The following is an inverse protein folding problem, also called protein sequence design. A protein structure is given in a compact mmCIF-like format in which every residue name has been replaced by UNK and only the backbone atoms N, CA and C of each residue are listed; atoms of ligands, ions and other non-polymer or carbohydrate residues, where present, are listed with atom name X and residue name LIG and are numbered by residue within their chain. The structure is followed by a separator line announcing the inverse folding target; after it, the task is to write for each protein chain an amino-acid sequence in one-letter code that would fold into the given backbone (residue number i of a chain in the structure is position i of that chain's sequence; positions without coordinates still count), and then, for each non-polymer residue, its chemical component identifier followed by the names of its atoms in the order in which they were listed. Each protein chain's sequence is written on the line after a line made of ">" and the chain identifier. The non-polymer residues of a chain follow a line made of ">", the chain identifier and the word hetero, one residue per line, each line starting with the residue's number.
data_IF_972118513576
#
_entry.id   IF_972118513576
#
_cell.length_a   1.000
_cell.length_b   1.000
_cell.length_c   1.000
_cell.angle_alpha   90.00
_cell.angle_beta   90.00
_cell.angle_gamma   90.00
#
_symmetry.space_group_name_H-M   'P 1'
#
loop_
_entity.id
_entity.type
_entity.pdbx_description
1 polymer ?
#
# COMPACT_ATOMS: atom_id res chain seq x y z
N UNK A 1 2.95 57.25 31.70
CA UNK A 1 3.86 58.75 31.94
C UNK A 1 4.94 58.40 32.93
N UNK A 2 5.79 57.87 33.38
CA UNK A 2 7.23 57.69 34.03
C UNK A 2 6.80 56.63 35.04
N UNK A 3 7.23 55.66 36.03
CA UNK A 3 8.80 55.09 36.11
C UNK A 3 9.13 55.61 37.62
N UNK A 4 9.53 54.28 38.05
CA UNK A 4 11.12 54.11 38.85
C UNK A 4 10.58 53.89 40.75
N UNK A 5 10.94 52.98 40.91
CA UNK A 5 11.95 52.45 42.02
C UNK A 5 12.08 53.45 42.87
N UNK A 6 11.72 52.46 44.42
CA UNK A 6 13.12 52.00 45.13
C UNK A 6 13.01 51.24 46.61
N UNK A 7 13.35 50.53 46.61
CA UNK A 7 14.11 49.58 47.74
C UNK A 7 15.20 50.28 48.34
N UNK A 8 15.54 50.42 49.76
CA UNK A 8 15.61 49.31 50.50
C UNK A 8 15.86 49.45 52.15
N UNK A 9 15.74 48.41 52.76
CA UNK A 9 16.33 48.07 53.90
C UNK A 9 15.76 48.88 55.48
N UNK A 10 16.01 48.01 56.20
CA UNK A 10 17.31 47.60 57.30
C UNK A 10 16.76 46.72 58.58
N UNK A 11 17.57 45.66 59.06
CA UNK A 11 18.33 45.22 60.10
C UNK A 11 17.17 44.56 60.74
N UNK A 12 16.87 43.45 61.62
CA UNK A 12 17.49 42.80 62.48
C UNK A 12 18.10 43.26 64.01
N UNK A 13 17.01 42.00 64.71
CA UNK A 13 18.10 41.65 66.20
C UNK A 13 16.61 41.33 67.01
N UNK A 14 16.92 40.23 67.74
CA UNK A 14 17.59 39.25 68.13
C UNK A 14 17.08 37.77 69.41
N UNK A 15 17.33 36.48 69.32
CA UNK A 15 17.27 36.17 70.42
C UNK A 15 16.64 35.13 71.25
N UNK A 16 16.40 33.94 71.49
CA UNK A 16 16.76 33.12 72.62
C UNK A 16 15.53 32.14 71.90
N UNK A 17 15.84 30.63 72.26
CA UNK A 17 17.07 29.94 73.10
C UNK A 17 16.87 28.76 72.07
N UNK A 18 17.68 28.32 72.39
CA UNK A 18 18.57 26.90 72.16
C UNK A 18 18.77 25.86 73.49
N UNK A 19 17.91 24.25 73.34
CA UNK A 19 18.61 23.43 73.86
C UNK A 19 18.84 22.03 72.67
N UNK A 20 19.86 22.33 71.81
CA UNK A 20 20.53 20.73 71.89
C UNK A 20 20.56 19.71 72.96
N UNK A 21 20.66 18.36 72.25
CA UNK A 21 21.36 17.51 71.28
C UNK A 21 20.71 15.82 71.05
N UNK A 22 20.76 15.57 69.54
CA UNK A 22 21.91 14.38 69.68
C UNK A 22 20.65 13.36 68.94
N UNK A 23 21.34 13.23 67.53
CA UNK A 23 21.99 12.58 66.54
C UNK A 23 21.55 12.46 65.19
N UNK A 24 22.07 12.86 64.30
CA UNK A 24 21.59 11.99 62.90
C UNK A 24 22.42 11.18 62.69
N UNK A 25 22.85 10.31 61.56
CA UNK A 25 21.86 9.66 60.24
C UNK A 25 22.02 8.18 59.80
N UNK A 26 21.38 7.77 59.13
CA UNK A 26 22.07 7.16 58.10
C UNK A 26 20.78 6.16 57.11
N UNK A 27 21.08 6.32 55.93
CA UNK A 27 20.67 5.12 54.84
C UNK A 27 19.21 5.25 54.24
N UNK A 28 18.92 5.85 53.30
CA UNK A 28 18.90 5.42 52.09
C UNK A 28 17.72 4.09 51.44
N UNK A 29 16.67 4.80 51.13
CA UNK A 29 16.20 4.36 50.08
C UNK A 29 16.10 4.61 48.92
N UNK A 30 16.89 4.19 47.96
CA UNK A 30 17.31 4.68 46.79
C UNK A 30 16.40 3.59 46.22
N UNK A 31 15.68 4.57 45.31
CA UNK A 31 15.25 3.39 43.52
C UNK A 31 14.85 2.16 43.49
N UNK A 32 13.03 2.45 43.38
CA UNK A 32 12.79 2.15 41.37
C UNK A 32 11.59 1.57 41.37
N UNK A 33 10.63 2.96 40.43
CA UNK A 33 9.59 2.89 39.65
C UNK A 33 9.74 2.79 38.67
N UNK A 34 10.15 1.71 37.78
CA UNK A 34 10.39 2.00 36.63
C UNK A 34 8.95 1.33 35.63
N UNK A 35 8.31 2.12 35.26
CA UNK A 35 7.80 2.54 33.93
C UNK A 35 7.50 0.79 33.37
N UNK A 36 5.87 1.07 33.35
CA UNK A 36 4.70 -0.11 32.34
C UNK A 36 4.19 0.76 32.02
N UNK A 37 4.27 1.32 31.37
CA UNK A 37 3.55 2.40 30.28
C UNK A 37 3.84 1.05 29.31
N UNK A 38 2.82 0.12 29.02
CA UNK A 38 3.27 -0.52 28.04
C UNK A 38 2.36 -0.05 27.04
N UNK A 39 3.33 0.78 26.04
CA UNK A 39 3.34 0.95 24.63
C UNK A 39 2.85 -0.36 24.09
N UNK A 40 1.92 -0.75 23.89
CA UNK A 40 0.92 -1.39 22.47
C UNK A 40 1.59 -1.09 21.31
N UNK A 41 2.75 -0.67 20.87
CA UNK A 41 2.90 -0.37 19.96
C UNK A 41 2.98 -1.96 19.21
N UNK A 42 2.55 -2.56 18.62
CA UNK A 42 1.98 -3.73 18.03
C UNK A 42 3.01 -4.34 17.94
N UNK A 43 3.69 -5.43 18.24
CA UNK A 43 4.57 -6.42 17.87
C UNK A 43 4.46 -7.06 16.15
N UNK A 44 5.32 -6.82 15.67
CA UNK A 44 5.16 -7.14 14.19
C UNK A 44 4.45 -8.96 14.14
N UNK A 45 3.03 -8.76 13.60
CA UNK A 45 2.57 -10.07 13.37
C UNK A 45 3.66 -11.33 13.26
N UNK A 46 4.80 -11.54 14.04
CA UNK A 46 5.36 -12.55 13.33
C UNK A 46 4.29 -14.49 13.37
N UNK A 47 3.41 -14.34 13.99
CA UNK A 47 2.28 -15.14 13.45
C UNK A 47 1.77 -15.34 11.98
N UNK A 48 1.52 -14.20 11.41
CA UNK A 48 1.34 -13.92 9.87
C UNK A 48 2.61 -14.09 8.75
N UNK A 49 3.48 -13.80 9.15
CA UNK A 49 4.91 -14.04 8.48
C UNK A 49 5.06 -15.73 8.40
N UNK A 50 5.01 -16.29 9.08
CA UNK A 50 4.87 -17.79 8.98
C UNK A 50 3.59 -18.42 8.64
N UNK A 51 2.64 -17.87 8.99
CA UNK A 51 1.28 -18.25 8.26
C UNK A 51 1.49 -18.09 6.89
N UNK A 52 1.49 -17.04 6.20
CA UNK A 52 1.96 -16.58 5.00
C UNK A 52 2.91 -17.47 4.37
N UNK A 53 4.58 -17.64 4.60
CA UNK A 53 5.31 -18.67 4.24
C UNK A 53 4.66 -20.21 4.05
N UNK A 54 4.37 -20.36 5.37
CA UNK A 54 3.84 -21.66 4.99
C UNK A 54 2.47 -21.95 4.02
N UNK A 55 1.93 -20.75 3.52
CA UNK A 55 0.77 -20.90 2.51
C UNK A 55 1.96 -20.49 1.05
N UNK A 56 2.90 -20.37 1.01
CA UNK A 56 3.95 -20.38 -0.18
C UNK A 56 3.95 -19.49 -0.66
N UNK A 57 3.81 -18.43 -0.04
CA UNK A 57 3.65 -16.64 -0.18
C UNK A 57 5.27 -16.87 -0.37
N UNK A 58 5.60 -15.52 -1.33
CA UNK A 58 7.02 -15.26 -1.50
C UNK A 58 7.62 -14.38 -0.34
N UNK A 59 8.86 -14.12 -0.36
CA UNK A 59 9.05 -12.69 0.64
C UNK A 59 8.83 -11.16 0.01
N UNK A 60 8.49 -11.49 -1.39
CA UNK A 60 8.14 -10.37 -1.79
C UNK A 60 6.77 -10.58 -2.24
N UNK A 61 5.84 -11.21 -1.53
CA UNK A 61 4.95 -10.86 -1.89
C UNK A 61 3.69 -9.09 -2.01
N UNK A 62 3.90 -9.01 -1.09
CA UNK A 62 3.66 -7.35 -0.98
C UNK A 62 3.97 -6.40 -2.17
N UNK A 63 5.13 -6.87 -2.94
CA UNK A 63 5.36 -6.37 -3.70
C UNK A 63 4.09 -6.75 -5.59
N UNK A 64 4.58 -8.09 -5.10
CA UNK A 64 3.78 -9.06 -6.60
C UNK A 64 2.88 -8.86 -6.20
N UNK A 65 1.68 -8.64 -5.08
CA UNK A 65 0.36 -7.99 -5.04
C UNK A 65 -0.03 -7.07 -4.98
N UNK A 66 0.74 -5.87 -4.73
CA UNK A 66 0.53 -4.81 -5.21
C UNK A 66 0.61 -4.40 -6.66
N UNK A 67 1.48 -5.02 -7.53
CA UNK A 67 1.74 -5.03 -8.99
C UNK A 67 0.41 -5.67 -9.48
N UNK A 68 -0.33 -6.10 -9.00
CA UNK A 68 -1.56 -6.98 -9.75
C UNK A 68 -2.18 -6.23 -9.25
N UNK A 69 -2.65 -5.15 -8.29
CA UNK A 69 -4.00 -4.79 -7.80
C UNK A 69 -4.17 -3.55 -8.24
N UNK A 70 -3.16 -2.77 -7.87
CA UNK A 70 -2.77 -1.30 -8.04
C UNK A 70 -4.08 -0.19 -9.42
N UNK A 71 -3.60 -1.01 -10.44
CA UNK A 71 -4.90 -0.55 -11.79
C UNK A 71 -6.37 -1.90 -11.82
N UNK A 72 -6.52 -2.36 -10.47
CA UNK A 72 -7.56 -2.70 -10.37
C UNK A 72 -9.14 -2.62 -10.57
N UNK A 73 -9.62 -2.92 -11.49
CA UNK A 73 -11.07 -2.23 -11.24
C UNK A 73 -12.34 -3.57 -11.30
N UNK A 74 -13.59 -3.18 -10.26
CA UNK A 74 -14.58 -4.07 -10.75
C UNK A 74 -14.94 -5.00 -11.88
N UNK A 75 -14.61 -5.01 -13.29
CA UNK A 75 -14.40 -5.95 -14.24
C UNK A 75 -13.80 -7.23 -14.42
N UNK A 76 -12.22 -6.07 -13.44
CA UNK A 76 -11.61 -7.15 -13.80
C UNK A 76 -11.63 -8.22 -12.53
N UNK A 77 -11.92 -7.81 -11.50
CA UNK A 77 -12.38 -8.67 -10.66
C UNK A 77 -13.30 -9.90 -10.82
N UNK A 78 -14.28 -9.52 -11.88
CA UNK A 78 -15.50 -10.62 -12.37
C UNK A 78 -14.93 -11.58 -12.69
N UNK A 79 -13.74 -11.54 -13.26
CA UNK A 79 -12.87 -12.70 -13.79
C UNK A 79 -12.94 -13.95 -12.92
N UNK A 80 -12.88 -12.93 -11.75
CA UNK A 80 -12.25 -14.07 -10.08
C UNK A 80 -13.73 -14.64 -9.41
N UNK A 81 -14.70 -13.59 -9.73
CA UNK A 81 -15.80 -13.60 -8.89
C UNK A 81 -16.99 -12.95 -9.79
N UNK A 82 -17.69 -13.61 -10.54
CA UNK A 82 -18.95 -12.98 -11.66
C UNK A 82 -19.63 -12.00 -10.54
N UNK A 83 -19.80 -11.87 -9.00
CA UNK A 83 -20.82 -10.95 -8.37
C UNK A 83 -20.13 -9.68 -7.73
N UNK A 84 -18.66 -9.42 -8.06
CA UNK A 84 -17.89 -8.51 -7.55
C UNK A 84 -18.63 -7.56 -7.80
N UNK A 85 -18.36 -5.92 -7.01
CA UNK A 85 -19.36 -5.13 -6.83
C UNK A 85 -18.09 -4.08 -6.75
N UNK A 86 -18.06 -2.93 -6.81
CA UNK A 86 -17.69 -1.29 -5.71
C UNK A 86 -17.67 -1.88 -4.29
N UNK A 87 -18.43 -2.20 -4.00
CA UNK A 87 -18.53 -2.77 -1.98
C UNK A 87 -17.13 -3.93 -2.24
N UNK A 88 -16.00 -3.42 -2.13
CA UNK A 88 -14.38 -4.64 -1.96
C UNK A 88 -13.52 -3.82 -1.00
N UNK A 89 -12.56 -4.65 -0.90
CA UNK A 89 -11.30 -3.78 -0.08
C UNK A 89 -10.04 -3.83 -0.61
N UNK A 90 -10.45 -4.11 -2.30
CA UNK A 90 -9.09 -4.98 -2.22
C UNK A 90 -8.23 -3.36 -3.15
N UNK A 91 -6.83 -2.82 -2.05
CA UNK A 91 -6.72 -1.37 -2.48
C UNK A 91 -6.13 -1.15 -3.98
N UNK A 92 -6.61 -0.24 -4.36
CA UNK A 92 -6.19 0.75 -5.88
C UNK A 92 -5.68 1.72 -5.93
N UNK A 93 -4.41 2.27 -6.96
CA UNK A 93 -4.84 4.02 -7.38
C UNK A 93 -5.50 4.44 -7.58
N UNK A 94 -5.68 5.37 -6.47
CA UNK A 94 -6.72 6.27 -7.13
C UNK A 94 -6.67 7.04 -8.64
N UNK A 95 -8.01 6.59 -9.11
CA UNK A 95 -7.55 7.78 -10.82
C UNK A 95 -7.50 9.19 -10.56
N UNK A 96 -7.81 10.01 -9.59
CA UNK A 96 -7.71 11.29 -9.78
C UNK A 96 -6.59 11.63 -8.59
N UNK A 97 -5.38 11.00 -9.54
CA UNK A 97 -3.94 11.21 -8.65
C UNK A 97 -3.53 12.83 -7.96
N UNK A 98 -4.74 13.70 -8.20
CA UNK A 98 -4.42 15.21 -7.40
C UNK A 98 -5.12 15.21 -6.13
N UNK A 99 -6.10 13.77 -5.75
CA UNK A 99 -6.43 13.81 -4.55
C UNK A 99 -5.40 13.56 -3.45
N UNK A 100 -5.58 14.33 -1.89
CA UNK A 100 -4.87 13.96 -1.23
C UNK A 100 -4.62 12.32 -1.03
N UNK A 101 -5.91 11.78 -1.50
CA UNK A 101 -5.80 10.35 -1.14
C UNK A 101 -5.40 9.21 -2.43
N UNK A 102 -4.13 8.63 -2.41
CA UNK A 102 -3.60 8.77 -3.68
C UNK A 102 -4.20 6.97 -4.00
N UNK A 103 -4.43 6.28 -3.01
CA UNK A 103 -4.91 4.94 -2.97
C UNK A 103 -6.38 4.83 -2.16
N UNK A 104 -7.36 3.85 -2.84
CA UNK A 104 -8.14 3.87 -2.35
C UNK A 104 -8.54 2.95 -1.72
N UNK A 105 -9.59 2.34 -0.66
CA UNK A 105 -9.17 0.87 -0.07
C UNK A 105 -10.28 0.05 -0.87
N UNK A 106 -10.51 0.46 -2.17
CA UNK A 106 -11.52 -0.37 -2.57
C UNK A 106 -11.17 -0.42 -4.24
N UNK A 107 -11.35 -1.48 -4.97
CA UNK A 107 -11.19 -1.45 -6.86
C UNK A 107 -12.76 -0.83 -7.07
N UNK A 108 -12.34 0.41 -8.12
CA UNK A 108 -13.93 1.44 -8.26
C UNK A 108 -14.52 0.42 -9.77
N UNK A 109 -15.57 0.76 -9.86
CA UNK A 109 -16.26 0.51 -11.26
C UNK A 109 -15.29 1.17 -12.13
N UNK A 110 -14.70 1.03 -13.30
CA UNK A 110 -14.37 1.82 -14.63
C UNK A 110 -15.42 2.09 -15.51
N UNK A 111 -15.91 3.38 -15.97
CA UNK A 111 -16.53 3.09 -17.02
C UNK A 111 -15.73 3.12 -18.42
N UNK A 112 -15.77 1.98 -18.62
CA UNK A 112 -15.16 1.10 -19.59
C UNK A 112 -16.54 1.93 -20.68
N UNK A 113 -16.38 2.52 -21.76
CA UNK A 113 -16.95 3.07 -23.21
C UNK A 113 -18.27 1.84 -23.20
N UNK A 114 -19.26 2.72 -23.52
CA UNK A 114 -20.93 1.60 -24.11
C UNK A 114 -21.27 1.83 -25.15
N UNK A 115 -19.76 2.68 -25.91
CA UNK A 115 -20.41 2.70 -27.78
C UNK A 115 -19.64 1.82 -28.33
N UNK A 116 -19.12 0.72 -28.24
CA UNK A 116 -18.72 -0.08 -29.07
C UNK A 116 -18.99 -1.62 -28.70
N UNK A 117 -19.06 -2.55 -29.35
CA UNK A 117 -19.53 -3.85 -29.20
C UNK A 117 -18.57 -4.94 -28.49
N UNK A 118 -17.60 -4.48 -28.95
CA UNK A 118 -16.28 -5.24 -28.04
C UNK A 118 -16.00 -4.57 -27.02
N UNK A 119 -15.23 -5.74 -25.54
CA UNK A 119 -14.79 -4.68 -24.36
C UNK A 119 -13.40 -4.07 -25.12
N UNK A 120 -12.73 -4.66 -25.66
CA UNK A 120 -11.24 -4.19 -26.85
C UNK A 120 -11.38 -3.19 -26.81
N UNK A 121 -12.52 -2.72 -27.71
CA UNK A 121 -12.61 -1.18 -28.48
C UNK A 121 -13.37 -0.31 -27.17
N UNK A 122 -14.11 -0.70 -26.27
CA UNK A 122 -14.50 0.08 -25.39
C UNK A 122 -13.30 0.16 -24.11
N UNK A 123 -12.59 -0.29 -24.15
CA UNK A 123 -11.46 -0.12 -22.90
C UNK A 123 -10.38 0.80 -24.05
N UNK A 124 -10.26 0.97 -25.29
CA UNK A 124 -9.54 1.61 -25.88
C UNK A 124 -9.85 2.94 -25.89
N UNK A 125 -11.57 2.83 -26.27
CA UNK A 125 -12.26 4.03 -25.81
C UNK A 125 -12.21 4.97 -24.24
N UNK A 126 -12.27 4.19 -23.40
CA UNK A 126 -11.94 4.61 -21.95
C UNK A 126 -10.41 5.13 -21.85
N UNK A 127 -9.49 4.43 -22.72
CA UNK A 127 -7.81 5.51 -22.56
C UNK A 127 -7.99 6.69 -23.35
N UNK A 128 -8.75 6.44 -24.46
CA UNK A 128 -8.43 7.48 -25.02
C UNK A 128 -9.40 8.60 -24.55
N UNK A 129 -10.48 8.72 -24.14
CA UNK A 129 -11.39 9.84 -23.69
C UNK A 129 -10.57 10.31 -22.84
N UNK A 130 -9.42 10.24 -21.97
CA UNK A 130 -9.22 10.17 -20.96
C UNK A 130 -7.38 11.16 -21.18
N UNK A 131 -7.40 11.06 -22.62
CA UNK A 131 -6.00 11.85 -22.76
C UNK A 131 -6.15 12.96 -23.00
N UNK A 132 -4.96 14.02 -22.49
CA UNK A 132 -5.13 15.07 -21.83
C UNK A 132 -5.57 15.56 -20.60
N UNK A 133 -6.65 14.78 -19.86
CA UNK A 133 -7.09 15.06 -18.25
C UNK A 133 -6.17 13.99 -17.59
N UNK A 134 -6.01 14.47 -16.45
CA UNK A 134 -5.39 14.22 -15.01
C UNK A 134 -5.98 12.93 -14.27
N UNK A 135 -7.30 12.63 -14.85
CA UNK A 135 -7.91 11.45 -13.67
C UNK A 135 -7.80 10.25 -14.43
N UNK A 136 -7.04 9.51 -14.93
CA UNK A 136 -6.71 8.04 -15.46
C UNK A 136 -6.04 7.10 -14.63
N UNK A 137 -5.68 7.67 -13.58
CA UNK A 137 -4.51 6.75 -12.49
C UNK A 137 -3.54 7.26 -12.70
N UNK A 138 -2.93 7.39 -13.80
CA UNK A 138 -1.68 7.08 -14.58
C UNK A 138 -1.31 9.30 -14.78
N UNK A 139 0.32 9.23 -14.19
CA UNK A 139 0.88 10.44 -14.04
C UNK A 139 0.79 11.34 -15.11
N UNK A 140 0.79 12.76 -15.73
CA UNK A 140 1.11 13.45 -16.84
C UNK A 140 2.26 13.20 -17.83
N UNK A 141 3.13 12.03 -17.20
CA UNK A 141 4.36 12.05 -18.20
C UNK A 141 3.85 10.66 -19.53
N UNK A 142 2.20 10.41 -18.62
CA UNK A 142 2.28 8.78 -19.81
C UNK A 142 2.04 9.52 -20.83
N UNK A 143 3.06 8.57 -21.75
CA UNK A 143 2.01 8.98 -23.20
C UNK A 143 0.78 7.88 -23.38
N UNK A 144 -0.10 8.70 -24.56
CA UNK A 144 -1.09 7.83 -24.95
C UNK A 144 -0.52 5.96 -25.13
N UNK A 145 0.87 5.90 -25.88
CA UNK A 145 0.57 4.52 -26.40
C UNK A 145 1.31 4.30 -24.94
N UNK A 146 1.58 4.47 -23.99
CA UNK A 146 2.32 4.08 -22.89
C UNK A 146 1.29 3.80 -22.16
N UNK A 147 -0.22 4.23 -22.10
CA UNK A 147 -1.32 4.17 -21.27
C UNK A 147 -2.47 2.81 -22.07
N UNK A 148 -2.07 3.14 -23.04
CA UNK A 148 -2.73 1.60 -24.07
C UNK A 148 -1.79 -0.02 -23.68
N UNK A 149 -0.39 0.48 -23.62
CA UNK A 149 0.06 -0.57 -22.61
C UNK A 149 0.02 -1.26 -21.51
N UNK A 150 -0.04 -0.57 -20.47
CA UNK A 150 0.03 -0.83 -19.29
C UNK A 150 -1.58 -1.23 -18.90
N UNK A 151 -3.02 -0.34 -19.70
CA UNK A 151 -3.91 -1.14 -19.60
C UNK A 151 -4.44 -3.04 -20.18
N UNK A 152 -3.37 -2.97 -20.86
CA UNK A 152 -3.54 -4.30 -21.64
C UNK A 152 -2.96 -5.08 -20.51
N UNK A 153 -1.72 -4.66 -20.31
CA UNK A 153 -0.78 -5.55 -19.53
C UNK A 153 -1.83 -6.13 -18.49
N UNK A 154 -2.54 -5.12 -17.38
CA UNK A 154 -3.26 -5.12 -16.27
C UNK A 154 -4.13 -6.68 -16.55
N UNK A 155 -4.80 -6.30 -17.85
CA UNK A 155 -5.52 -7.30 -18.25
C UNK A 155 -5.05 -8.90 -18.79
N UNK A 156 -4.10 -8.54 -19.36
CA UNK A 156 -3.11 -10.17 -19.79
C UNK A 156 -3.21 -10.41 -18.35
N UNK A 157 -2.34 -9.93 -17.58
CA UNK A 157 -2.08 -10.71 -16.05
C UNK A 157 -2.89 -11.17 -15.41
N UNK A 158 -4.07 -10.36 -15.16
CA UNK A 158 -4.85 -10.94 -14.64
C UNK A 158 -5.52 -12.43 -15.40
N UNK A 159 -5.65 -12.29 -16.84
CA UNK A 159 -5.90 -13.49 -17.69
C UNK A 159 -4.83 -14.51 -17.29
N UNK A 160 -3.53 -14.53 -16.95
CA UNK A 160 -2.74 -14.87 -17.13
C UNK A 160 -3.06 -15.93 -14.88
N UNK A 161 -3.04 -14.66 -14.32
CA UNK A 161 -3.58 -15.32 -12.97
C UNK A 161 -4.72 -16.73 -13.21
N UNK A 162 -5.80 -16.07 -13.72
CA UNK A 162 -6.85 -16.95 -13.53
C UNK A 162 -6.58 -17.90 -14.60
N UNK A 163 -5.94 -17.97 -15.49
CA UNK A 163 -5.71 -18.84 -16.68
C UNK A 163 -4.34 -20.17 -16.46
N UNK A 164 -3.19 -19.71 -15.19
CA UNK A 164 -1.96 -20.95 -14.94
C UNK A 164 -2.19 -21.10 -13.61
N UNK A 165 -2.84 -19.85 -12.67
CA UNK A 165 -2.70 -20.63 -11.16
C UNK A 165 -4.14 -20.51 -10.08
N UNK A 166 -5.81 -19.95 -10.71
CA UNK A 166 -6.54 -19.74 -10.09
C UNK A 166 -7.18 -21.67 -9.84
N UNK A 167 -7.43 -22.04 -10.77
CA UNK A 167 -7.85 -23.66 -10.85
C UNK A 167 -6.93 -24.33 -9.61
N UNK A 168 -5.77 -23.95 -9.55
CA UNK A 168 -4.57 -24.77 -8.41
C UNK A 168 -4.80 -24.07 -6.90
N UNK A 169 -5.49 -22.74 -6.85
CA UNK A 169 -6.01 -22.50 -6.14
C UNK A 169 -7.50 -22.56 -5.28
N UNK A 170 -7.91 -22.84 -6.46
CA UNK A 170 -9.70 -23.61 -6.15
C UNK A 170 -9.19 -25.15 -5.43
N UNK A 171 -8.54 -26.12 -5.91
CA UNK A 171 -7.85 -27.49 -5.14
C UNK A 171 -7.48 -26.96 -4.24
N UNK A 172 -6.10 -26.35 -3.70
CA UNK A 172 -5.20 -26.19 -2.43
C UNK A 172 -6.18 -24.79 -2.10
N UNK A 173 -7.02 -24.66 -1.25
CA UNK A 173 -7.99 -23.72 -0.67
C UNK A 173 -6.94 -23.28 0.17
N UNK A 174 -6.45 -21.25 0.32
CA UNK A 174 -6.01 -21.16 1.52
C UNK A 174 -6.82 -21.05 2.37
N UNK A 175 -6.09 -21.37 3.52
CA UNK A 175 -6.96 -21.71 5.28
C UNK A 175 -7.29 -20.03 5.47
N UNK A 176 -8.62 -20.01 6.10
CA UNK A 176 -8.64 -18.94 7.04
C UNK A 176 -8.01 -17.91 7.39
N UNK A 177 -6.80 -18.38 8.28
CA UNK A 177 -5.73 -17.71 8.54
C UNK A 177 -4.86 -17.11 7.72
N UNK A 178 -4.82 -17.91 6.57
CA UNK A 178 -3.84 -17.46 5.49
C UNK A 178 -4.34 -15.79 4.73
N UNK A 179 -5.70 -16.31 4.42
CA UNK A 179 -7.09 -15.35 3.93
C UNK A 179 -6.76 -13.75 4.98
N UNK A 180 -6.95 -14.19 6.56
CA UNK A 180 -7.07 -13.33 7.62
C UNK A 180 -5.40 -12.64 7.71
N UNK A 181 -4.42 -12.92 7.60
CA UNK A 181 -3.34 -12.34 7.35
C UNK A 181 -2.63 -11.54 6.19
N UNK A 182 -3.54 -12.01 4.58
CA UNK A 182 -2.97 -11.50 3.62
C UNK A 182 -4.12 -10.39 2.82
N UNK A 183 -5.26 -10.67 3.87
CA UNK A 183 -6.10 -9.24 3.69
C UNK A 183 -5.89 -7.99 4.67
N UNK A 184 -5.21 -8.15 5.49
CA UNK A 184 -4.89 -7.14 6.79
C UNK A 184 -3.55 -6.04 6.21
N UNK A 185 -3.82 -5.74 4.55
CA UNK A 185 -2.99 -4.79 3.44
C UNK A 185 -2.56 -3.59 4.07
N UNK A 186 -2.87 -3.00 5.45
CA UNK A 186 -2.70 -2.08 6.64
C UNK A 186 -1.35 -2.31 7.02
N UNK A 187 -1.43 -3.64 7.35
CA UNK A 187 0.21 -3.84 8.41
C UNK A 187 1.07 -5.16 7.82
N UNK A 188 0.50 -5.78 6.64
CA UNK A 188 1.22 -6.93 5.77
C UNK A 188 2.02 -5.73 4.36
N UNK A 189 2.16 -4.59 4.47
CA UNK A 189 2.53 -4.12 3.58
C UNK A 189 2.09 -3.78 2.14
N UNK A 190 1.07 -4.93 1.91
CA UNK A 190 0.52 -4.56 -0.01
C UNK A 190 -0.29 -3.08 0.17
N UNK A 191 -0.57 -2.71 1.25
CA UNK A 191 -0.94 -0.96 0.88
C UNK A 191 -0.21 0.08 0.20
N UNK A 192 1.61 -0.01 1.22
CA UNK A 192 2.35 0.46 1.40
C UNK A 192 3.09 0.51 0.21
N UNK A 193 3.24 -1.07 -0.07
CA UNK A 193 3.55 -0.87 -1.89
C UNK A 193 2.68 -0.62 -2.91
N UNK A 194 1.68 -0.36 -3.32
CA UNK A 194 0.14 0.12 -3.75
C UNK A 194 0.33 2.07 -3.90
N UNK A 195 0.66 2.34 -2.04
CA UNK A 195 1.21 3.90 -2.36
C UNK A 195 2.45 4.25 -3.12
N UNK A 196 3.15 3.27 -2.99
CA UNK A 196 4.68 3.50 -3.40
C UNK A 196 4.41 3.81 -5.02
N UNK A 197 3.20 2.50 -5.48
CA UNK A 197 3.38 2.69 -7.36
C UNK A 197 2.77 4.19 -7.36
N UNK A 198 1.65 4.87 -6.59
CA UNK A 198 1.11 6.03 -6.87
C UNK A 198 1.74 6.83 -7.11
N UNK A 199 2.68 7.23 -5.71
CA UNK A 199 3.67 7.90 -5.75
C UNK A 199 4.99 7.87 -6.78
N UNK A 200 4.91 7.25 -7.42
CA UNK A 200 5.83 6.71 -8.24
C UNK A 200 5.56 7.60 -9.75
N UNK A 201 4.02 7.13 -10.00
CA UNK A 201 3.53 7.61 -11.31
C UNK A 201 3.54 9.04 -11.49
N UNK A 202 3.26 10.00 -10.39
CA UNK A 202 3.36 11.10 -10.23
C UNK A 202 4.75 11.99 -10.56
N UNK A 203 5.58 11.18 -10.28
CA UNK A 203 7.46 11.42 -10.41
C UNK A 203 7.87 11.18 -12.13
N UNK A 204 7.57 10.37 -12.50
CA UNK A 204 7.65 9.77 -13.67
C UNK A 204 7.18 8.69 -14.95
N UNK A 205 7.41 8.51 -15.28
CA UNK A 205 7.16 7.16 -16.69
C UNK A 205 8.59 6.52 -16.92
N UNK A 206 8.17 5.30 -16.84
CA UNK A 206 7.85 4.14 -16.22
C UNK A 206 8.15 4.16 -14.54
N UNK A 207 7.55 3.04 -13.73
CA UNK A 207 7.99 2.55 -12.52
C UNK A 207 9.22 2.11 -12.53
N UNK A 208 10.03 3.05 -12.30
CA UNK A 208 11.62 2.27 -11.52
C UNK A 208 11.37 1.21 -11.33
N UNK A 209 10.70 0.19 -11.56
CA UNK A 209 11.18 -1.25 -11.14
C UNK A 209 12.16 -1.52 -10.95
N UNK A 210 13.32 -1.52 -9.97
CA UNK A 210 14.34 -2.19 -9.80
C UNK A 210 15.67 -0.85 -10.57
N UNK A 211 15.42 -0.03 -9.68
CA UNK A 211 16.34 1.69 -10.06
C UNK A 211 16.48 1.85 -11.64
N UNK A 212 15.95 1.10 -12.50
CA UNK A 212 16.18 1.34 -13.68
C UNK A 212 15.61 2.00 -15.02
N UNK A 213 15.55 3.08 -15.32
CA UNK A 213 14.54 4.45 -16.25
C UNK A 213 13.87 2.71 -16.85
N UNK A 214 12.79 3.16 -17.69
CA UNK A 214 12.54 2.58 -18.87
C UNK A 214 12.32 3.54 -19.96
N UNK A 215 12.32 3.32 -20.95
CA UNK A 215 12.57 4.27 -21.99
C UNK A 215 11.12 4.77 -22.47
N UNK A 216 10.61 6.03 -23.42
CA UNK A 216 9.62 6.55 -23.84
C UNK A 216 9.32 5.03 -24.62
N UNK A 217 8.11 4.67 -24.66
CA UNK A 217 7.60 3.96 -26.14
C UNK A 217 7.12 4.66 -27.37
N UNK A 218 8.48 4.47 -28.03
CA UNK A 218 8.13 5.38 -29.54
C UNK A 218 8.52 4.53 -30.65
N UNK A 219 8.78 3.13 -29.89
CA UNK A 219 9.50 2.19 -31.21
C UNK A 219 9.49 0.90 -31.20
N UNK A 220 9.78 -0.52 -31.99
CA UNK A 220 10.01 -1.61 -31.75
C UNK A 220 11.29 -1.56 -30.63
N UNK A 221 12.43 -0.85 -30.20
CA UNK A 221 13.49 -1.54 -29.36
C UNK A 221 13.09 -1.02 -27.72
N UNK A 222 12.34 0.18 -27.92
CA UNK A 222 12.31 0.70 -26.49
C UNK A 222 10.61 0.09 -25.95
N UNK A 223 10.42 -0.81 -26.89
CA UNK A 223 8.83 -1.54 -27.05
C UNK A 223 9.42 -2.97 -26.18
N UNK A 224 10.94 -3.43 -27.12
CA UNK A 224 11.81 -4.76 -26.44
C UNK A 224 11.88 -4.61 -24.73
N UNK A 225 12.16 -3.45 -24.61
CA UNK A 225 12.78 -3.14 -23.03
C UNK A 225 11.03 -2.89 -22.13
N UNK A 226 9.88 -2.49 -22.79
CA UNK A 226 8.54 -2.32 -22.35
C UNK A 226 8.53 -4.19 -22.18
N UNK A 227 8.25 -5.03 -22.97
CA UNK A 227 8.04 -6.02 -22.64
C UNK A 227 8.71 -6.58 -21.68
N UNK A 228 9.99 -6.50 -21.69
CA UNK A 228 10.86 -7.37 -20.79
C UNK A 228 10.66 -7.00 -19.10
N UNK A 229 10.17 -5.86 -19.17
CA UNK A 229 9.86 -5.22 -17.56
C UNK A 229 7.98 -5.80 -17.47
N UNK A 230 6.95 -6.04 -18.27
CA UNK A 230 6.12 -6.19 -18.26
C UNK A 230 6.09 -7.39 -18.00
N UNK A 231 6.54 -8.33 -18.24
CA UNK A 231 6.67 -10.19 -17.92
C UNK A 231 7.57 -10.32 -17.01
N UNK A 232 7.95 -8.94 -16.01
CA UNK A 232 8.45 -9.28 -14.69
C UNK A 232 8.15 -10.30 -13.34
N UNK A 233 7.05 -9.95 -13.57
CA UNK A 233 5.89 -10.96 -12.44
C UNK A 233 4.95 -11.98 -13.06
N UNK A 234 5.61 -12.45 -14.11
CA UNK A 234 4.86 -13.66 -14.81
C UNK A 234 5.51 -15.02 -14.30
N UNK A 235 6.32 -14.69 -13.39
CA UNK A 235 7.11 -16.00 -12.69
C UNK A 235 5.61 -16.36 -11.97
N UNK A 236 5.64 -17.87 -11.94
CA UNK A 236 4.71 -18.97 -11.08
C UNK A 236 4.40 -18.52 -10.08
N UNK A 237 5.80 -17.81 -8.88
CA UNK A 237 5.28 -17.50 -7.83
C UNK A 237 4.95 -16.15 -7.44
N UNK A 238 5.17 -14.97 -8.18
CA UNK A 238 4.52 -13.79 -8.46
C UNK A 238 2.89 -13.94 -8.95
N UNK A 239 3.25 -14.91 -9.35
CA UNK A 239 1.74 -15.23 -10.29
C UNK A 239 0.43 -15.81 -8.87
N UNK A 240 1.35 -16.42 -8.19
CA UNK A 240 0.66 -17.61 -7.05
C UNK A 240 0.43 -16.42 -5.65
N UNK A 241 1.17 -15.57 -5.19
CA UNK A 241 0.68 -14.40 -4.41
C UNK A 241 -0.34 -13.63 -4.60
N UNK A 242 -0.37 -13.00 -6.06
CA UNK A 242 -1.67 -12.50 -6.52
C UNK A 242 -2.96 -13.20 -6.31
N UNK A 243 -2.52 -14.65 -6.76
CA UNK A 243 -3.84 -15.47 -6.75
C UNK A 243 -3.95 -15.68 -5.48
N UNK A 244 -3.65 -15.93 -4.58
CA UNK A 244 -3.89 -16.21 -3.10
C UNK A 244 -4.73 -15.22 -2.65
N UNK A 245 -4.13 -13.91 -2.59
CA UNK A 245 -4.81 -12.75 -2.27
C UNK A 245 -6.27 -12.18 -3.13
N UNK A 246 -6.54 -12.82 -4.27
CA UNK A 246 -7.53 -12.10 -4.98
C UNK A 246 -8.66 -13.50 -4.61
N UNK A 247 -8.20 -14.84 -4.31
CA UNK A 247 -9.15 -15.55 -4.17
C UNK A 247 -9.64 -15.18 -2.61
N UNK A 248 -8.80 -14.71 -1.70
CA UNK A 248 -9.39 -14.48 -0.17
C UNK A 248 -10.03 -13.24 -0.04
N UNK A 249 -10.07 -11.91 -1.04
CA UNK A 249 -10.95 -11.43 -0.98
C UNK A 249 -12.06 -11.09 -1.99
N UNK A 250 -11.87 -12.13 -2.90
CA UNK A 250 -13.20 -12.67 -3.71
C UNK A 250 -14.38 -13.48 -2.92
N UNK A 251 -13.48 -14.66 -2.01
CA UNK A 251 -14.78 -15.13 -0.85
C UNK A 251 -15.64 -14.12 -0.24
N UNK A 252 -15.18 -13.22 0.06
CA UNK A 252 -15.70 -11.67 1.30
C UNK A 252 -16.59 -11.24 0.28
N UNK A 253 -16.88 -11.41 -1.11
CA UNK A 253 -17.61 -10.50 -2.05
C UNK A 253 -19.35 -11.51 -1.97
#
# INVERSE_FOLDING_TARGET
>A
MKDKERVPAIKDTDLSDQSHLYTLPAMLRLFTVIVCVALALGAPNRHCEDVLARAGLTTKYNETIAHAVHSMTVDALKLFNPRATANNRVPTVNQDLNQSQKVLPYAPHTETGSGFSTMTMNIIDGILSQIGHSNDGLGPNWSPIERVAHVFHMWDLWHKIYTTTWQDIQTDIPSQATCDCVLDVDNNGVKAAVQWVADHYESGTPITLLNRPIPKLTDAQSWGVWRDRLLHYYTPAALKDAAIYLYCETQHM
#
